data_IF_978368114021
#
_entry.id   IF_978368114021
#
_cell.length_a   1.000
_cell.length_b   1.000
_cell.length_c   1.000
_cell.angle_alpha   90.00
_cell.angle_beta   90.00
_cell.angle_gamma   90.00
#
_symmetry.space_group_name_H-M   'P 1'
#
loop_
_entity.id
_entity.type
_entity.pdbx_description
1 polymer ?
#
# COMPACT_ATOMS: atom_id res chain seq x y z
N UNK A 1 10.08 -21.31 -21.27
CA UNK A 1 9.50 -20.43 -21.76
C UNK A 1 8.95 -20.95 -23.15
N UNK A 2 10.16 -21.14 -23.89
CA UNK A 2 9.74 -21.59 -25.62
C UNK A 2 8.76 -22.40 -25.73
N UNK A 3 8.85 -23.13 -25.19
CA UNK A 3 7.85 -24.29 -25.36
C UNK A 3 6.41 -23.71 -25.03
N UNK A 4 6.35 -22.74 -23.75
CA UNK A 4 4.92 -22.46 -23.44
C UNK A 4 4.28 -21.66 -24.52
N UNK A 5 5.09 -20.75 -25.26
CA UNK A 5 4.78 -19.49 -26.21
C UNK A 5 4.28 -21.01 -27.23
N UNK A 6 5.08 -21.39 -27.81
CA UNK A 6 4.25 -22.11 -28.80
C UNK A 6 3.54 -23.25 -28.51
N UNK A 7 3.21 -24.02 -27.60
CA UNK A 7 1.89 -24.61 -26.52
C UNK A 7 0.57 -23.24 -26.73
N UNK A 8 0.92 -22.49 -26.57
CA UNK A 8 -0.01 -21.41 -26.79
C UNK A 8 -0.20 -20.68 -27.91
N UNK A 9 0.27 -20.82 -29.17
CA UNK A 9 0.58 -20.84 -30.42
C UNK A 9 1.17 -19.32 -30.75
N UNK A 10 1.89 -19.01 -30.11
CA UNK A 10 2.63 -17.86 -30.25
C UNK A 10 4.51 -18.48 -31.06
N UNK A 11 4.93 -17.73 -31.75
CA UNK A 11 6.52 -18.21 -32.46
C UNK A 11 7.35 -17.43 -31.71
N UNK A 12 6.97 -16.62 -31.22
CA UNK A 12 8.20 -16.15 -29.64
C UNK A 12 7.72 -16.06 -28.51
N UNK A 13 8.73 -16.11 -27.39
CA UNK A 13 8.40 -15.90 -26.23
C UNK A 13 7.74 -14.29 -25.95
N UNK A 14 8.77 -13.48 -26.92
CA UNK A 14 8.47 -11.71 -26.44
C UNK A 14 7.15 -11.56 -26.95
N UNK A 15 6.41 -12.09 -28.04
CA UNK A 15 5.14 -12.29 -28.64
C UNK A 15 4.22 -12.50 -27.47
N UNK A 16 4.46 -13.68 -26.87
CA UNK A 16 3.41 -14.43 -26.10
C UNK A 16 3.60 -13.20 -24.64
N UNK A 17 4.34 -12.81 -24.57
CA UNK A 17 4.57 -11.98 -23.23
C UNK A 17 3.80 -10.86 -23.41
N UNK A 18 4.02 -9.83 -24.33
CA UNK A 18 3.43 -8.68 -24.68
C UNK A 18 1.93 -9.31 -24.22
N UNK A 19 1.13 -9.56 -25.64
CA UNK A 19 0.22 -10.61 -25.37
C UNK A 19 -0.43 -10.72 -23.97
N UNK A 20 0.21 -11.58 -22.92
CA UNK A 20 -0.03 -11.61 -21.80
C UNK A 20 0.21 -10.55 -20.71
N UNK A 21 0.71 -9.57 -20.96
CA UNK A 21 0.51 -8.43 -20.73
C UNK A 21 -0.30 -7.12 -20.62
N UNK A 22 -0.58 -7.58 -22.36
CA UNK A 22 -2.28 -6.91 -22.45
C UNK A 22 -3.26 -7.35 -22.00
N UNK A 23 -3.71 -8.47 -22.08
CA UNK A 23 -4.34 -9.61 -21.70
C UNK A 23 -4.99 -9.08 -19.96
N UNK A 24 -3.52 -9.17 -19.03
CA UNK A 24 -3.36 -8.72 -17.77
C UNK A 24 -4.24 -7.38 -17.70
N UNK A 25 -3.32 -6.53 -18.34
CA UNK A 25 -3.45 -4.48 -18.20
C UNK A 25 -5.21 -4.78 -18.61
N UNK A 26 -6.15 -5.25 -19.26
CA UNK A 26 -7.33 -5.34 -19.45
C UNK A 26 -8.17 -5.94 -18.62
N UNK A 27 -7.51 -7.34 -18.20
CA UNK A 27 -8.20 -7.71 -16.81
C UNK A 27 -8.31 -6.73 -15.82
N UNK A 28 -7.04 -6.13 -15.30
CA UNK A 28 -6.99 -5.14 -14.55
C UNK A 28 -7.76 -3.99 -14.95
N UNK A 29 -7.84 -3.33 -16.18
CA UNK A 29 -8.63 -2.30 -16.14
C UNK A 29 -10.26 -2.73 -16.35
N UNK A 30 -10.76 -3.60 -16.66
CA UNK A 30 -12.25 -4.02 -16.68
C UNK A 30 -12.55 -4.25 -14.69
N UNK A 31 -11.62 -4.65 -14.13
CA UNK A 31 -11.40 -5.29 -12.69
C UNK A 31 -11.54 -3.94 -12.03
N UNK A 32 -10.62 -2.89 -12.78
CA UNK A 32 -10.61 -1.55 -11.86
C UNK A 32 -12.00 -0.68 -12.07
N UNK A 33 -12.56 -1.11 -13.34
CA UNK A 33 -14.05 -0.35 -13.69
C UNK A 33 -15.13 -1.05 -12.83
N UNK A 34 -15.18 -1.83 -12.45
CA UNK A 34 -16.00 -2.80 -11.64
C UNK A 34 -15.20 -2.43 -10.20
N UNK A 35 -14.62 -2.40 -9.49
CA UNK A 35 -14.23 -1.34 -8.30
C UNK A 35 -14.69 0.32 -8.23
N UNK A 36 -14.57 0.78 -9.35
CA UNK A 36 -14.48 1.87 -9.31
C UNK A 36 -15.80 2.74 -8.39
N UNK A 37 -15.38 2.75 -7.34
CA UNK A 37 -15.90 3.85 -6.29
C UNK A 37 -16.51 4.64 -7.59
N UNK A 38 -18.14 5.09 -7.06
CA UNK A 38 -18.39 6.27 -8.00
C UNK A 38 -17.76 7.70 -8.12
N UNK A 39 -17.19 7.87 -9.54
CA UNK A 39 -16.04 8.98 -9.49
C UNK A 39 -17.08 10.30 -8.80
N UNK A 40 -16.18 11.11 -7.94
CA UNK A 40 -16.40 12.25 -7.61
C UNK A 40 -16.73 13.17 -9.00
N UNK A 41 -17.18 13.19 -10.05
CA UNK A 41 -17.71 13.97 -11.03
C UNK A 41 -18.66 13.86 -11.30
N UNK A 42 -19.85 12.82 -11.26
CA UNK A 42 -21.40 12.47 -11.53
C UNK A 42 -22.02 12.95 -10.34
N UNK A 43 -22.74 13.94 -10.66
CA UNK A 43 -23.66 14.68 -9.19
C UNK A 43 -25.02 13.68 -9.17
N UNK A 44 -24.86 12.28 -9.07
CA UNK A 44 -25.48 11.36 -8.89
C UNK A 44 -25.91 10.79 -7.46
N UNK A 45 -26.92 10.90 -7.01
CA UNK A 45 -27.22 10.71 -5.55
C UNK A 45 -26.89 9.91 -4.72
N UNK A 46 -25.48 10.14 -4.58
CA UNK A 46 -24.49 9.81 -3.45
C UNK A 46 -25.21 10.59 -1.94
N UNK A 47 -25.77 9.93 -1.17
CA UNK A 47 -25.71 11.06 0.25
C UNK A 47 -25.20 11.05 1.02
N UNK A 48 -24.69 12.31 0.95
CA UNK A 48 -23.85 13.11 1.49
C UNK A 48 -24.19 13.11 3.31
N UNK A 49 -23.65 12.45 3.75
CA UNK A 49 -23.56 11.99 5.19
C UNK A 49 -22.82 13.03 5.68
N UNK A 50 -22.75 13.68 6.98
CA UNK A 50 -21.73 14.06 8.20
C UNK A 50 -21.34 13.44 8.78
N UNK A 51 -20.50 12.31 9.16
CA UNK A 51 -20.20 11.60 10.01
C UNK A 51 -20.16 12.14 11.29
N UNK A 52 -19.67 13.41 11.35
CA UNK A 52 -19.03 14.10 12.61
C UNK A 52 -20.22 14.93 13.46
N UNK A 53 -21.26 15.10 12.62
CA UNK A 53 -22.38 15.80 12.65
C UNK A 53 -23.97 14.71 12.84
N UNK A 54 -23.87 13.84 12.02
CA UNK A 54 -25.13 12.63 11.90
C UNK A 54 -25.61 12.32 13.02
N UNK A 55 -27.17 11.65 12.93
CA UNK A 55 -27.38 11.19 14.34
C UNK A 55 -27.58 9.62 13.82
N UNK A 56 -27.32 8.78 15.16
CA UNK A 56 -26.82 7.27 14.91
C UNK A 56 -27.74 6.87 13.99
N UNK A 57 -28.72 6.83 13.78
CA UNK A 57 -30.00 6.19 12.90
C UNK A 57 -29.15 6.75 11.63
N UNK A 58 -28.79 7.56 11.28
CA UNK A 58 -28.83 8.13 9.47
C UNK A 58 -27.13 7.44 9.70
N UNK A 59 -26.26 7.41 10.61
CA UNK A 59 -25.03 6.75 10.10
C UNK A 59 -25.45 5.30 9.91
N UNK A 60 -26.30 4.76 10.91
CA UNK A 60 -26.52 2.83 10.49
C UNK A 60 -27.13 2.61 9.38
N UNK A 61 -28.22 3.68 8.92
CA UNK A 61 -28.46 3.20 7.49
C UNK A 61 -27.31 3.99 6.40
N UNK A 62 -26.90 4.55 6.79
CA UNK A 62 -25.72 4.95 5.43
C UNK A 62 -24.67 3.31 5.61
N UNK A 63 -24.66 2.44 6.78
CA UNK A 63 -23.48 1.85 7.12
C UNK A 63 -24.29 0.29 6.54
N UNK A 64 -26.00 0.36 6.63
CA UNK A 64 -26.57 -0.30 6.47
C UNK A 64 -26.76 -0.71 4.37
N UNK A 65 -26.72 0.50 3.74
CA UNK A 65 -26.77 0.23 2.49
C UNK A 65 -25.38 0.19 1.70
N UNK A 66 -24.02 0.28 2.24
CA UNK A 66 -22.80 0.05 1.84
C UNK A 66 -22.56 -1.49 2.06
N UNK A 67 -23.27 -2.24 2.49
CA UNK A 67 -23.32 -4.05 2.11
C UNK A 67 -22.42 -4.85 3.31
N UNK A 68 -22.79 -4.22 4.72
CA UNK A 68 -22.01 -4.94 5.65
C UNK A 68 -23.34 -5.98 6.46
N UNK A 69 -22.71 -7.01 7.27
CA UNK A 69 -23.89 -8.06 7.86
C UNK A 69 -23.96 -7.30 8.80
N UNK A 70 -22.70 -6.99 9.54
CA UNK A 70 -23.19 -6.45 11.16
C UNK A 70 -22.75 -4.90 11.21
N UNK A 71 -24.03 -4.18 10.54
CA UNK A 71 -23.77 -2.49 10.62
C UNK A 71 -23.88 -2.26 11.80
N UNK A 72 -24.33 -2.71 13.08
CA UNK A 72 -24.28 -2.24 14.66
C UNK A 72 -22.64 -1.98 14.83
N UNK A 73 -22.37 -3.25 14.68
CA UNK A 73 -21.11 -3.54 15.01
C UNK A 73 -20.15 -2.34 14.07
N UNK A 74 -19.99 -2.06 12.92
CA UNK A 74 -19.23 -1.12 12.09
C UNK A 74 -19.72 -0.10 12.55
N UNK A 75 -21.07 0.37 13.21
CA UNK A 75 -21.29 1.62 13.51
C UNK A 75 -20.27 1.65 15.33
N UNK A 76 -20.55 0.85 15.60
CA UNK A 76 -19.58 1.58 17.03
C UNK A 76 -17.81 0.94 16.54
N UNK A 77 -17.84 0.72 15.86
CA UNK A 77 -16.10 0.61 15.30
C UNK A 77 -16.32 2.24 14.40
N UNK A 78 -16.98 2.81 13.90
CA UNK A 78 -16.80 4.01 13.31
C UNK A 78 -16.90 5.40 14.82
N UNK A 79 -17.75 5.13 15.59
CA UNK A 79 -18.03 5.92 16.76
C UNK A 79 -17.01 5.83 17.55
N UNK A 80 -16.22 4.72 17.62
CA UNK A 80 -14.62 4.45 18.24
C UNK A 80 -13.55 4.94 18.09
N UNK A 81 -13.63 5.38 16.56
CA UNK A 81 -12.68 6.14 15.72
C UNK A 81 -13.04 7.90 16.45
N UNK A 82 -13.92 8.08 15.76
CA UNK A 82 -14.52 9.53 16.49
C UNK A 82 -14.67 9.76 17.73
N UNK A 83 -14.63 8.99 18.50
CA UNK A 83 -14.54 9.39 20.15
C UNK A 83 -12.96 9.68 20.22
N UNK A 84 -12.00 9.15 19.07
CA UNK A 84 -10.54 9.34 19.80
C UNK A 84 -10.28 10.98 20.02
N UNK A 85 -9.24 11.30 20.98
CA UNK A 85 -8.64 12.46 21.08
C UNK A 85 -8.36 13.32 20.02
N UNK A 86 -7.56 12.68 19.02
CA UNK A 86 -7.16 13.11 18.02
C UNK A 86 -8.00 13.14 16.96
N UNK A 87 -9.20 13.02 17.12
CA UNK A 87 -10.12 13.00 16.05
C UNK A 87 -10.97 14.34 16.30
N UNK A 88 -11.19 14.58 17.50
CA UNK A 88 -11.64 15.84 18.30
C UNK A 88 -11.07 17.22 18.32
N UNK A 89 -9.59 16.74 17.86
CA UNK A 89 -8.93 18.03 18.06
C UNK A 89 -8.21 17.97 16.55
N UNK A 90 -8.85 17.31 15.44
CA UNK A 90 -8.44 17.97 14.01
C UNK A 90 -8.89 19.85 13.62
N UNK A 91 -7.59 19.98 13.01
CA UNK A 91 -7.72 20.80 12.24
C UNK A 91 -9.24 20.76 11.45
N UNK A 92 -9.74 22.12 11.07
CA UNK A 92 -11.05 22.59 10.15
C UNK A 92 -10.27 21.36 8.99
N UNK A 93 -9.50 22.01 8.28
CA UNK A 93 -9.26 21.14 7.14
C UNK A 93 -9.16 19.64 7.33
N UNK A 94 -8.61 19.24 8.44
CA UNK A 94 -8.64 17.65 8.95
C UNK A 94 -9.77 16.68 9.00
N UNK A 95 -10.75 17.93 9.71
CA UNK A 95 -12.36 17.21 9.34
C UNK A 95 -13.15 17.37 8.39
N UNK A 96 -12.81 18.42 7.61
CA UNK A 96 -13.36 18.08 6.09
C UNK A 96 -13.15 17.32 5.49
N UNK A 97 -11.79 16.65 5.72
CA UNK A 97 -10.65 15.53 4.74
C UNK A 97 -11.35 14.02 5.21
N UNK A 98 -11.68 14.04 6.95
CA UNK A 98 -11.94 13.43 7.40
C UNK A 98 -13.53 12.84 7.13
N UNK A 99 -14.28 14.20 6.85
CA UNK A 99 -15.71 13.95 6.53
C UNK A 99 -16.29 13.58 5.16
N UNK A 100 -14.79 13.53 4.18
CA UNK A 100 -15.15 13.10 2.88
C UNK A 100 -14.36 11.85 2.81
N UNK A 101 -13.77 11.63 3.34
CA UNK A 101 -12.95 10.16 3.52
C UNK A 101 -13.72 9.13 3.92
N UNK A 102 -14.64 9.53 5.22
CA UNK A 102 -15.25 8.14 5.56
C UNK A 102 -16.40 7.57 4.76
N UNK A 103 -17.32 8.04 4.04
CA UNK A 103 -18.36 7.61 3.53
C UNK A 103 -17.76 6.85 2.62
N UNK A 104 -16.39 7.40 2.05
CA UNK A 104 -15.45 6.70 0.33
C UNK A 104 -15.11 5.36 0.90
N UNK A 105 -14.39 5.58 2.20
CA UNK A 105 -13.99 4.23 2.80
C UNK A 105 -14.93 3.32 3.24
N UNK A 106 -15.88 3.15 3.97
CA UNK A 106 -16.64 2.81 4.03
C UNK A 106 -17.79 1.94 2.42
N UNK A 107 -18.32 2.69 1.83
CA UNK A 107 -18.66 2.56 0.48
C UNK A 107 -17.55 1.61 0.15
N UNK A 108 -16.16 1.86 0.08
CA UNK A 108 -15.20 1.07 -0.75
C UNK A 108 -14.74 -0.32 0.22
N UNK A 109 -15.33 -0.49 1.55
CA UNK A 109 -14.93 -1.52 2.53
C UNK A 109 -16.30 -2.57 2.25
N UNK A 110 -17.04 -2.18 2.09
CA UNK A 110 -18.40 -2.52 2.32
C UNK A 110 -19.03 -3.57 1.02
N UNK A 111 -17.77 -2.81 -0.16
CA UNK A 111 -17.69 -3.83 -1.39
C UNK A 111 -16.67 -4.96 -1.62
N UNK A 112 -16.24 -5.32 -0.36
CA UNK A 112 -15.72 -6.78 -0.16
C UNK A 112 -16.16 -7.46 0.98
N UNK A 113 -15.80 -9.24 0.26
CA UNK A 113 -15.93 -10.45 0.70
C UNK A 113 -16.47 -10.53 2.34
N UNK A 114 -15.15 -9.47 3.07
CA UNK A 114 -14.47 -9.84 4.16
C UNK A 114 -14.94 -8.65 5.00
N UNK A 115 -15.98 -7.38 4.53
CA UNK A 115 -16.28 -5.92 4.08
C UNK A 115 -15.80 -5.55 6.50
N UNK A 116 -16.73 -6.54 7.03
CA UNK A 116 -16.93 -6.65 8.56
C UNK A 116 -15.71 -6.59 9.49
N UNK A 117 -14.65 -7.47 8.98
CA UNK A 117 -13.33 -7.52 8.82
C UNK A 117 -12.17 -6.42 8.62
N UNK A 118 -12.49 -6.45 7.30
CA UNK A 118 -11.46 -5.41 6.92
C UNK A 118 -11.96 -3.79 7.73
N UNK A 119 -12.88 -3.32 7.91
CA UNK A 119 -12.81 -2.18 8.23
C UNK A 119 -12.18 -1.68 9.60
N UNK A 120 -12.48 -2.83 10.74
CA UNK A 120 -11.21 -2.71 12.06
C UNK A 120 -9.96 -2.90 11.26
N UNK A 121 -9.55 -3.68 10.72
CA UNK A 121 -7.94 -3.59 9.97
C UNK A 121 -7.80 -2.42 10.05
N UNK A 122 -8.26 -1.32 9.05
CA UNK A 122 -8.32 -0.37 8.74
C UNK A 122 -7.94 0.89 10.10
N UNK A 123 -8.62 0.77 10.80
CA UNK A 123 -8.65 1.78 12.04
C UNK A 123 -7.44 2.13 12.90
N UNK A 124 -6.44 1.50 12.62
CA UNK A 124 -5.14 1.31 12.89
C UNK A 124 -4.44 2.53 12.17
N UNK A 125 -4.42 2.24 10.66
CA UNK A 125 -3.92 3.13 10.04
C UNK A 125 -4.52 4.44 9.90
N UNK A 126 -6.07 4.67 9.78
CA UNK A 126 -6.76 5.49 10.17
C UNK A 126 -6.86 6.74 11.30
N UNK A 127 -6.37 6.49 12.20
CA UNK A 127 -5.94 6.71 13.35
C UNK A 127 -3.97 7.58 13.11
N UNK A 128 -3.62 6.86 12.60
CA UNK A 128 -2.25 6.99 12.42
C UNK A 128 -1.95 8.10 11.23
N UNK A 129 -2.96 8.34 10.24
CA UNK A 129 -3.21 9.11 9.01
C UNK A 129 -3.90 10.66 9.62
N UNK A 130 -4.82 10.31 10.10
CA UNK A 130 -5.34 11.86 10.90
C UNK A 130 -4.23 13.04 11.21
N UNK A 131 -3.62 12.21 11.92
CA UNK A 131 -1.91 13.12 12.37
C UNK A 131 -1.27 13.92 11.14
N UNK A 132 -1.70 13.26 9.91
CA UNK A 132 -1.09 14.08 8.97
C UNK A 132 -2.54 14.29 7.77
N UNK A 133 -3.21 15.43 7.67
CA UNK A 133 -4.06 15.11 6.46
C UNK A 133 -4.26 14.97 5.29
N UNK A 134 -2.61 15.39 5.21
CA UNK A 134 -2.02 15.43 3.53
C UNK A 134 -2.34 13.34 3.02
N UNK A 135 -2.28 12.41 4.10
CA UNK A 135 -2.85 11.25 3.69
C UNK A 135 -4.31 11.17 3.30
N UNK A 136 -4.52 11.71 4.32
CA UNK A 136 -6.35 11.49 3.96
C UNK A 136 -6.66 12.71 2.92
N UNK A 137 -6.30 13.34 2.56
CA UNK A 137 -6.60 14.08 1.21
C UNK A 137 -5.36 13.33 -0.21
N UNK A 138 -4.64 12.48 -0.14
CA UNK A 138 -4.25 11.49 -1.16
C UNK A 138 -5.28 10.50 -1.50
N UNK A 139 -6.00 10.02 -0.34
CA UNK A 139 -7.62 8.46 -0.45
C UNK A 139 -8.22 9.68 -1.17
N UNK A 140 -8.50 10.71 -0.54
CA UNK A 140 -10.02 11.11 -1.13
C UNK A 140 -9.63 11.53 -2.92
N UNK A 141 -8.32 12.14 -2.79
CA UNK A 141 -7.86 12.29 -4.42
C UNK A 141 -8.08 11.72 -5.34
N UNK A 142 -7.55 10.42 -4.87
CA UNK A 142 -6.90 9.13 -5.86
C UNK A 142 -8.07 8.20 -5.12
N UNK A 143 -9.05 7.64 -5.85
CA UNK A 143 -10.19 6.40 -5.77
C UNK A 143 -9.23 5.66 -6.22
N UNK A 144 -8.12 5.62 -7.09
CA UNK A 144 -7.64 4.28 -7.48
C UNK A 144 -6.42 4.02 -5.74
N UNK A 145 -5.78 4.53 -5.30
CA UNK A 145 -4.81 4.17 -4.07
C UNK A 145 -6.09 3.64 -2.97
N UNK A 146 -7.05 4.44 -3.13
CA UNK A 146 -8.28 3.60 -1.49
C UNK A 146 -8.87 2.50 -1.91
N UNK A 147 -9.03 2.34 -3.44
CA UNK A 147 -9.53 0.91 -3.85
C UNK A 147 -8.21 -0.46 -4.20
N UNK A 148 -6.87 -0.06 -4.05
CA UNK A 148 -6.07 -0.89 -4.10
C UNK A 148 -5.81 -0.94 -1.98
N UNK A 149 -5.27 -0.22 -1.33
CA UNK A 149 -5.52 0.27 0.20
C UNK A 149 -6.69 -0.55 0.53
N UNK A 150 -7.47 -0.86 0.21
CA UNK A 150 -9.12 -2.02 0.59
C UNK A 150 -8.52 -3.19 0.25
N UNK A 151 -8.33 -3.95 -1.23
CA UNK A 151 -8.19 -4.39 -1.52
C UNK A 151 -6.79 -5.45 -1.01
N UNK A 152 -6.50 -4.67 -0.57
CA UNK A 152 -4.81 -5.19 -0.02
C UNK A 152 -4.64 -5.65 1.54
N UNK A 153 -5.60 -4.62 2.39
CA UNK A 153 -6.11 -4.74 3.61
C UNK A 153 -6.95 -6.00 3.97
N UNK A 154 -8.04 -5.85 2.99
CA UNK A 154 -8.93 -7.07 2.70
C UNK A 154 -7.84 -8.19 2.98
N UNK A 155 -7.20 -8.35 2.07
CA UNK A 155 -6.80 -9.70 1.66
C UNK A 155 -6.08 -10.16 2.81
N UNK A 156 -4.69 -8.59 3.56
CA UNK A 156 -3.75 -9.76 4.06
C UNK A 156 -3.39 -8.61 5.86
N UNK A 157 -4.05 -9.09 6.80
CA UNK A 157 -3.85 -7.95 8.16
C UNK A 157 -2.20 -7.48 8.35
N UNK A 158 -0.98 -8.56 7.55
CA UNK A 158 -0.19 -8.08 7.69
C UNK A 158 0.49 -6.72 7.06
N UNK A 159 -0.09 -6.54 5.78
CA UNK A 159 -0.09 -5.07 4.71
C UNK A 159 -0.88 -4.26 5.83
N UNK A 160 -2.37 -4.45 6.41
CA UNK A 160 -2.64 -3.17 6.85
C UNK A 160 -1.56 -2.55 8.26
N UNK A 161 -1.11 -3.65 8.85
CA UNK A 161 -0.53 -3.47 10.12
C UNK A 161 0.87 -2.66 9.65
N UNK A 162 1.86 -2.95 8.24
CA UNK A 162 2.57 -2.55 7.83
C UNK A 162 2.20 -0.87 7.72
N UNK A 163 0.78 -0.88 6.90
CA UNK A 163 0.29 0.33 6.37
C UNK A 163 0.32 1.64 7.51
N UNK A 164 -0.37 0.88 8.30
CA UNK A 164 -0.78 2.01 9.81
C UNK A 164 0.74 2.36 10.67
N UNK A 165 1.53 1.38 10.60
CA UNK A 165 2.81 1.38 11.73
C UNK A 165 4.06 2.97 10.06
N UNK A 166 3.54 2.51 9.17
CA UNK A 166 4.64 3.56 8.40
C UNK A 166 3.32 3.54 6.79
N UNK A 167 2.60 5.05 7.54
CA UNK A 167 1.96 5.57 6.51
C UNK A 167 2.22 6.01 5.36
N UNK A 168 3.64 6.99 5.04
CA UNK A 168 4.89 6.63 4.12
C UNK A 168 4.61 5.92 2.84
N UNK A 169 4.05 4.69 2.99
CA UNK A 169 4.23 3.36 2.01
C UNK A 169 2.71 3.42 1.24
N UNK A 170 1.84 4.43 1.72
CA UNK A 170 0.35 4.89 0.76
C UNK A 170 0.76 5.74 -0.60
N UNK A 171 1.83 6.47 -0.19
CA UNK A 171 2.56 6.50 -1.83
C UNK A 171 2.58 5.52 -2.77
N UNK A 172 3.07 4.32 -2.60
CA UNK A 172 3.25 3.31 -3.49
C UNK A 172 1.59 2.46 -3.76
N UNK A 173 0.85 3.20 -3.63
CA UNK A 173 -0.76 3.15 -3.99
C UNK A 173 -1.13 3.87 -5.33
N UNK A 174 -0.29 4.52 -4.93
CA UNK A 174 -0.21 5.86 -6.57
C UNK A 174 -0.28 5.19 -7.90
N UNK A 175 0.44 4.38 -8.03
CA UNK A 175 1.09 3.70 -8.86
C UNK A 175 0.69 1.87 -8.66
N UNK A 176 -0.54 1.93 -9.54
CA UNK A 176 -0.73 -0.07 -9.24
C UNK A 176 0.01 -0.68 -10.19
N UNK A 177 1.26 0.08 -11.20
CA UNK A 177 1.86 -0.85 -11.80
C UNK A 177 3.02 -1.65 -11.21
N UNK A 178 3.97 -0.22 -10.84
CA UNK A 178 4.94 -0.67 -9.78
C UNK A 178 4.72 -1.35 -8.54
N UNK A 179 3.32 -0.99 -7.97
CA UNK A 179 3.46 -1.79 -6.92
C UNK A 179 3.37 -3.94 -7.10
N UNK A 180 2.79 -3.75 -7.79
CA UNK A 180 2.75 -5.61 -8.25
C UNK A 180 4.08 -5.83 -8.99
N UNK A 181 4.88 -5.05 -9.21
CA UNK A 181 6.30 -5.40 -9.58
C UNK A 181 7.09 -5.34 -8.88
N UNK A 182 7.57 -6.99 -9.04
CA UNK A 182 8.93 -7.55 -8.58
C UNK A 182 9.89 -7.50 -9.01
N UNK A 183 11.04 -6.59 -9.26
CA UNK A 183 11.56 -6.69 -9.92
C UNK A 183 12.97 -8.23 -9.50
N UNK A 184 13.80 -8.48 -10.08
CA UNK A 184 14.44 -9.33 -10.22
C UNK A 184 16.38 -8.72 -9.72
N UNK A 185 16.51 -9.30 -9.08
CA UNK A 185 17.84 -9.15 -8.02
C UNK A 185 19.18 -7.96 -8.37
N UNK A 186 19.30 -7.84 -9.92
CA UNK A 186 20.32 -6.99 -10.29
C UNK A 186 19.51 -5.73 -10.25
N UNK A 187 18.18 -5.63 -10.76
CA UNK A 187 17.41 -4.16 -10.81
C UNK A 187 17.11 -3.85 -9.53
N UNK A 188 16.71 -4.61 -8.36
CA UNK A 188 16.35 -4.48 -7.21
C UNK A 188 17.77 -4.02 -6.39
N UNK A 189 18.87 -3.81 -6.62
CA UNK A 189 20.49 -3.15 -6.47
C UNK A 189 20.33 -2.06 -6.75
N UNK A 190 20.11 -2.42 -8.15
CA UNK A 190 20.11 -0.88 -8.73
C UNK A 190 19.44 0.07 -8.19
N UNK A 191 18.11 -0.35 -8.02
CA UNK A 191 17.37 0.28 -7.42
C UNK A 191 17.61 0.92 -6.11
N UNK A 192 18.23 0.01 -4.94
CA UNK A 192 18.88 0.70 -4.07
C UNK A 192 19.80 1.72 -4.01
N UNK A 193 20.77 1.30 -4.47
CA UNK A 193 21.53 2.31 -5.24
C UNK A 193 21.14 3.62 -5.20
N UNK A 194 20.55 3.48 -6.63
CA UNK A 194 19.69 5.00 -7.07
C UNK A 194 19.01 5.66 -5.78
N UNK A 195 18.33 4.53 -4.91
CA UNK A 195 17.23 5.11 -3.75
C UNK A 195 18.56 5.98 -2.88
N UNK A 196 19.62 5.04 -2.32
CA UNK A 196 20.27 5.83 -1.66
C UNK A 196 21.38 7.46 -2.02
N UNK A 197 21.61 7.12 -3.61
CA UNK A 197 22.16 8.50 -4.11
C UNK A 197 22.16 9.62 -3.32
N UNK A 198 21.30 10.12 -3.11
CA UNK A 198 20.42 11.46 -2.68
C UNK A 198 20.66 11.88 -1.53
N UNK A 199 21.52 10.52 -0.40
CA UNK A 199 22.16 10.53 0.64
C UNK A 199 23.12 11.21 0.84
N UNK A 200 23.60 11.97 1.61
CA UNK A 200 25.21 12.40 1.93
C UNK A 200 26.29 10.82 2.66
N UNK A 201 27.10 10.65 2.00
CA UNK A 201 28.06 9.01 2.40
C UNK A 201 28.53 9.52 3.63
N UNK A 202 28.74 10.54 4.28
CA UNK A 202 29.17 11.22 5.81
C UNK A 202 28.05 11.12 6.83
N UNK A 203 26.68 10.69 6.59
CA UNK A 203 25.13 11.12 7.03
C UNK A 203 24.70 9.63 7.19
N UNK A 204 24.98 8.89 8.35
CA UNK A 204 24.85 7.32 8.48
C UNK A 204 23.40 7.34 9.15
N UNK A 205 22.82 8.31 9.56
CA UNK A 205 21.67 8.34 10.07
C UNK A 205 20.65 8.23 8.77
N UNK A 206 20.58 9.66 8.17
CA UNK A 206 19.93 9.40 6.93
C UNK A 206 20.15 8.09 5.94
N UNK A 207 21.50 7.80 5.95
CA UNK A 207 21.75 6.26 5.24
C UNK A 207 20.62 5.02 6.00
N UNK A 208 21.07 4.78 7.51
CA UNK A 208 19.94 4.05 7.86
C UNK A 208 18.69 3.70 7.86
N UNK A 209 18.10 5.34 7.70
CA UNK A 209 16.44 5.74 7.34
C UNK A 209 16.54 5.00 5.95
N UNK A 210 17.19 5.41 5.34
CA UNK A 210 16.85 5.19 3.68
C UNK A 210 16.72 3.77 3.16
N UNK A 211 17.58 2.85 3.82
CA UNK A 211 17.64 1.60 4.11
C UNK A 211 16.92 0.90 4.60
N UNK A 212 16.05 1.27 5.86
CA UNK A 212 15.00 1.17 6.56
C UNK A 212 13.86 1.23 5.77
N UNK A 213 13.66 2.12 4.76
CA UNK A 213 12.58 2.85 4.08
C UNK A 213 12.10 2.03 2.82
N UNK A 214 13.14 1.66 1.98
CA UNK A 214 13.34 0.72 0.89
C UNK A 214 13.02 -0.86 1.49
N UNK A 215 13.53 -1.23 2.45
CA UNK A 215 13.35 -2.41 2.80
C UNK A 215 11.58 -2.60 2.88
N UNK A 216 11.02 -1.62 3.42
CA UNK A 216 9.23 -1.77 4.00
C UNK A 216 8.46 -1.94 2.29
N UNK A 217 9.40 -0.51 1.54
CA UNK A 217 8.69 -0.73 0.58
C UNK A 217 8.96 -2.27 -0.85
N UNK A 218 10.13 -2.60 -0.97
CA UNK A 218 10.24 -3.45 -1.52
C UNK A 218 9.57 -4.88 -0.87
N UNK A 219 9.71 -4.85 0.37
CA UNK A 219 8.65 -6.22 1.24
C UNK A 219 6.76 -5.62 0.96
N UNK A 220 6.13 -4.24 0.88
CA UNK A 220 5.03 -4.32 0.52
C UNK A 220 5.07 -4.60 -1.06
N UNK A 221 5.93 -4.51 -1.89
CA UNK A 221 5.69 -4.84 -3.61
C UNK A 221 6.05 -5.97 -3.18
N UNK A 222 6.55 -7.27 -2.33
CA UNK A 222 6.55 -8.47 -2.40
C UNK A 222 4.95 -9.21 -2.03
N UNK A 223 4.74 -8.43 -0.79
CA UNK A 223 3.19 -8.92 -0.34
C UNK A 223 2.02 -8.48 -0.82
N UNK A 224 2.53 -7.44 -1.60
CA UNK A 224 1.00 -7.23 -2.63
C UNK A 224 0.94 -8.30 -3.68
N UNK A 225 1.70 -8.62 -4.23
CA UNK A 225 2.31 -9.26 -5.52
C UNK A 225 1.55 -10.66 -5.04
N UNK A 226 2.34 -11.12 -4.19
CA UNK A 226 1.99 -12.52 -3.22
C UNK A 226 0.41 -12.54 -3.11
N UNK A 227 -0.56 -11.96 -2.21
CA UNK A 227 -1.61 -11.58 -1.96
C UNK A 227 -2.35 -11.34 -3.85
N UNK A 228 -2.11 -10.78 -4.24
CA UNK A 228 -3.04 -10.54 -5.73
C UNK A 228 -2.48 -12.20 -6.69
N UNK A 229 -1.70 -12.99 -6.24
CA UNK A 229 -1.53 -14.17 -6.56
C UNK A 229 -0.56 -13.66 -8.20
N UNK A 230 -0.14 -12.61 -8.08
CA UNK A 230 1.06 -12.34 -9.18
C UNK A 230 2.41 -13.00 -9.02
N UNK A 231 2.63 -12.95 -7.68
CA UNK A 231 4.07 -13.83 -7.72
C UNK A 231 3.37 -15.45 -7.12
N UNK A 232 4.51 -16.24 -7.53
CA UNK A 232 3.87 -17.56 -6.94
C UNK A 232 4.65 -17.97 -5.25
N UNK A 233 4.41 -19.00 -4.46
CA UNK A 233 4.43 -18.70 -2.96
C UNK A 233 5.72 -18.89 -3.28
N UNK A 234 6.78 -19.84 -3.77
CA UNK A 234 7.91 -20.39 -4.02
C UNK A 234 8.86 -19.18 -4.03
N UNK A 235 8.47 -18.17 -4.85
CA UNK A 235 9.00 -17.03 -5.53
C UNK A 235 9.03 -16.16 -3.96
N UNK A 236 7.86 -16.01 -3.10
CA UNK A 236 8.06 -14.98 -2.23
C UNK A 236 9.81 -14.86 -1.24
N UNK A 237 9.66 -16.22 -0.71
CA UNK A 237 10.76 -16.62 -0.19
C UNK A 237 12.21 -16.27 -1.08
N UNK A 238 12.40 -16.90 -1.81
CA UNK A 238 13.54 -16.55 -2.71
C UNK A 238 13.53 -14.54 -2.70
N UNK A 239 12.31 -13.95 -3.07
CA UNK A 239 12.37 -12.73 -3.73
C UNK A 239 12.54 -11.77 -2.04
N UNK A 240 12.38 -12.11 -0.53
CA UNK A 240 12.63 -12.02 0.35
C UNK A 240 13.99 -12.11 0.99
N UNK A 241 14.16 -13.16 0.60
CA UNK A 241 16.22 -13.24 0.96
C UNK A 241 16.84 -12.98 0.09
N UNK A 242 16.50 -12.76 -1.20
CA UNK A 242 17.28 -11.49 -1.88
C UNK A 242 17.82 -10.38 -1.73
N UNK A 243 16.35 -9.85 -1.27
CA UNK A 243 16.32 -8.52 -0.55
C UNK A 243 17.28 -7.77 0.48
N UNK A 244 17.24 -8.93 1.44
CA UNK A 244 17.79 -9.55 2.89
C UNK A 244 19.31 -9.34 2.39
N UNK A 245 19.57 -10.08 1.38
CA UNK A 245 20.88 -10.22 0.89
C UNK A 245 21.48 -8.65 0.57
N UNK A 246 21.02 -8.36 -0.06
CA UNK A 246 21.56 -6.81 -1.02
C UNK A 246 21.63 -5.95 0.15
N UNK A 247 19.96 -5.71 0.72
CA UNK A 247 20.37 -5.04 2.09
C UNK A 247 21.59 -5.45 3.07
N UNK A 248 21.81 -6.64 3.64
CA UNK A 248 23.04 -6.84 4.18
C UNK A 248 24.46 -6.79 3.58
N UNK A 249 24.33 -6.74 2.21
CA UNK A 249 25.42 -6.32 1.22
C UNK A 249 25.70 -4.63 1.37
N UNK A 250 25.02 -3.98 1.38
CA UNK A 250 25.26 -2.08 1.40
C UNK A 250 25.45 -1.94 2.94
N UNK A 251 24.67 -2.68 4.21
CA UNK A 251 25.08 -2.48 5.20
C UNK A 251 26.62 -2.91 5.54
N UNK A 252 26.44 -3.70 5.15
CA UNK A 252 28.41 -4.24 5.40
C UNK A 252 29.38 -2.97 4.58
N UNK A 253 28.71 -2.94 3.34
CA UNK A 253 29.57 -1.64 2.59
C UNK A 253 29.69 -0.42 3.15
N UNK A 254 28.59 0.02 3.81
CA UNK A 254 28.58 1.57 4.40
C UNK A 254 29.14 1.26 5.88
N UNK A 255 29.29 0.65 6.45
CA UNK A 255 30.00 0.16 7.78
C UNK A 255 31.37 0.01 7.41
N UNK A 256 31.96 -0.71 6.54
CA UNK A 256 33.21 -0.93 6.28
C UNK A 256 33.65 0.57 5.80
N UNK A 257 33.40 1.42 5.05
CA UNK A 257 33.98 2.76 4.56
C UNK A 257 34.18 3.50 5.83
N UNK A 258 33.01 3.53 6.50
CA UNK A 258 33.04 4.28 7.80
C UNK A 258 34.02 3.87 8.41
N UNK A 259 34.41 2.88 8.79
CA UNK A 259 35.33 2.32 9.70
C UNK A 259 36.42 2.79 9.14
N UNK A 260 36.76 2.57 7.94
CA UNK A 260 37.81 2.38 7.10
C UNK A 260 38.72 4.44 7.29
N UNK A 261 37.53 5.51 6.53
CA UNK A 261 37.77 6.68 7.56
C UNK A 261 38.15 7.07 8.51
N UNK A 262 37.37 6.41 9.77
CA UNK A 262 37.67 6.63 11.06
C UNK A 262 39.00 5.77 11.77
N UNK A 263 39.28 4.27 11.31
CA UNK A 263 40.58 3.71 11.65
C UNK A 263 41.79 3.78 11.08
N UNK A 264 41.42 3.40 9.47
CA UNK A 264 42.34 3.47 8.54
C UNK A 264 41.72 1.63 8.07
N UNK A 265 42.65 1.15 7.05
CA UNK A 265 42.80 -0.57 6.78
C UNK A 265 43.30 -1.00 7.76
N UNK A 266 42.62 -2.28 8.06
CA UNK A 266 43.38 -3.11 9.25
C UNK A 266 44.58 -3.27 8.68
N UNK A 267 45.70 -3.71 9.41
CA UNK A 267 46.75 -4.13 8.88
C UNK A 267 46.64 -5.68 8.63
N UNK A 268 47.72 -6.07 7.14
CA UNK A 268 47.58 -7.30 6.71
C UNK A 268 48.49 -8.01 8.04
N UNK A 269 47.93 -9.32 8.38
CA UNK A 269 48.42 -10.02 8.94
C UNK A 269 48.72 -11.28 8.56
N UNK A 270 49.84 -11.92 8.14
CA UNK A 270 50.48 -12.70 7.35
C UNK A 270 49.85 -13.86 8.00
#
# INVERSE_FOLDING_TARGET
RLRLALSMGFEDWSSFYVTLRDYRQQVQEHFDQLLTAPQAGDEGAGIKISFLNAQPEEKLNFIEQCGYHDPEQILAVVDKLLDLHICRNLSQTGQQRLEKLLPLLLQATGNVDNADDCLPRLMPLMESIMRRSAYMALLVENPMALSQLVKLCSASPLISTQLAKYPVLLDELLDPRSLYEVPEREELKKQLLQFLSSVDADDLEQLMNRLREFRQIATLHVAAADVTEVLPLMRVGDQLTELAEILLEQVWRIAWEHLVVKHGYPPITD
#
